data_IF_382676852491
#
_entry.id   IF_382676852491
#
_cell.length_a   1.000
_cell.length_b   1.000
_cell.length_c   1.000
_cell.angle_alpha   90.00
_cell.angle_beta   90.00
_cell.angle_gamma   90.00
#
_symmetry.space_group_name_H-M   'P 1'
#
loop_
_entity.id
_entity.type
_entity.pdbx_description
1 polymer ?
#
# COMPACT_ATOMS: atom_id res chain seq x y z
N UNK A 1 -16.14 7.56 7.37
CA UNK A 1 -14.63 7.78 6.90
C UNK A 1 -14.84 7.23 5.24
N UNK A 2 -13.81 8.55 4.75
CA UNK A 2 -13.68 8.71 3.23
C UNK A 2 -12.96 7.57 2.66
N UNK A 3 -14.09 7.13 1.48
CA UNK A 3 -13.18 5.77 1.28
C UNK A 3 -13.49 6.43 -0.89
N UNK A 4 -11.72 5.85 -1.09
CA UNK A 4 -11.64 6.18 -2.49
C UNK A 4 -11.27 4.71 -3.02
N UNK A 5 -12.07 4.82 -4.02
CA UNK A 5 -11.84 3.45 -5.05
C UNK A 5 -11.16 4.37 -6.46
N UNK A 6 -10.40 3.72 -6.97
CA UNK A 6 -9.58 3.52 -8.17
C UNK A 6 -9.31 2.57 -9.28
N UNK A 7 -9.95 2.52 -10.37
CA UNK A 7 -9.76 1.49 -11.22
C UNK A 7 -9.47 2.17 -12.81
N UNK A 8 -8.09 2.81 -12.72
CA UNK A 8 -7.42 3.06 -13.91
C UNK A 8 -7.18 1.56 -14.89
N UNK A 9 -8.41 1.84 -15.98
CA UNK A 9 -7.93 0.57 -17.19
C UNK A 9 -7.33 1.30 -18.66
N UNK A 10 -6.62 0.70 -19.20
CA UNK A 10 -5.92 1.14 -20.42
C UNK A 10 -4.64 2.02 -20.32
N UNK A 11 -4.23 2.99 -20.99
CA UNK A 11 -2.95 3.48 -20.33
C UNK A 11 -3.35 4.72 -19.94
N UNK A 12 -3.54 5.10 -18.70
CA UNK A 12 -3.51 6.42 -17.76
C UNK A 12 -2.51 6.35 -16.31
N UNK A 13 -2.38 7.32 -16.53
CA UNK A 13 -1.26 8.14 -15.49
C UNK A 13 -2.03 9.22 -14.57
N UNK A 14 -3.37 8.59 -13.69
CA UNK A 14 -3.93 9.68 -12.90
C UNK A 14 -2.92 10.01 -11.39
N UNK A 15 -2.89 11.14 -10.97
CA UNK A 15 -2.49 11.37 -9.67
C UNK A 15 -3.84 11.62 -8.72
N UNK A 16 -3.78 11.24 -7.48
CA UNK A 16 -4.33 10.95 -6.35
C UNK A 16 -3.72 11.46 -4.90
N UNK A 17 -4.57 12.38 -4.62
CA UNK A 17 -4.06 13.08 -3.14
C UNK A 17 -4.95 13.05 -1.99
N UNK A 18 -4.98 12.62 -1.10
CA UNK A 18 -6.00 12.70 0.20
C UNK A 18 -5.36 13.04 1.49
N UNK A 19 -5.50 14.31 2.46
CA UNK A 19 -5.03 14.71 3.66
C UNK A 19 -6.12 14.62 4.54
N UNK A 20 -6.72 13.50 5.14
CA UNK A 20 -8.28 13.61 6.03
C UNK A 20 -7.60 13.80 7.90
N UNK A 21 -8.30 14.89 8.28
CA UNK A 21 -7.62 14.80 9.88
C UNK A 21 -8.70 13.91 10.53
N UNK A 22 -8.29 12.85 11.37
CA UNK A 22 -9.39 12.43 12.33
C UNK A 22 -10.44 11.51 11.67
N UNK A 23 -10.05 10.76 10.13
CA UNK A 23 -10.88 9.70 9.74
C UNK A 23 -10.91 8.53 10.61
N UNK A 24 -12.05 7.79 11.08
CA UNK A 24 -12.10 6.84 11.65
C UNK A 24 -11.78 5.11 10.85
N UNK A 25 -11.67 5.32 9.38
CA UNK A 25 -11.64 4.41 8.76
C UNK A 25 -11.20 4.41 7.17
N UNK A 26 -10.82 5.60 7.17
CA UNK A 26 -10.17 5.72 5.62
C UNK A 26 -9.84 4.57 5.29
N UNK A 27 -10.53 4.10 3.74
CA UNK A 27 -10.31 3.10 2.87
C UNK A 27 -9.92 3.77 1.72
N UNK A 28 -8.95 2.73 1.53
CA UNK A 28 -8.10 3.37 -0.03
C UNK A 28 -8.07 1.98 -0.93
N UNK A 29 -8.78 1.47 -1.77
CA UNK A 29 -8.43 0.48 -2.77
C UNK A 29 -7.89 1.12 -4.28
N UNK A 30 -7.17 0.41 -4.85
CA UNK A 30 -6.97 1.09 -6.35
C UNK A 30 -6.20 -0.58 -7.03
N UNK A 31 -7.50 -0.91 -8.36
CA UNK A 31 -6.95 -2.02 -8.81
C UNK A 31 -6.88 -1.46 -9.97
N UNK A 32 -5.86 -1.62 -10.82
CA UNK A 32 -5.16 -1.47 -12.08
C UNK A 32 -4.61 -2.50 -13.29
N UNK A 33 -5.53 -2.44 -14.20
CA UNK A 33 -5.04 -2.99 -15.54
C UNK A 33 -4.64 -2.54 -16.51
N UNK A 34 -3.92 -3.62 -17.23
CA UNK A 34 -2.95 -3.41 -18.87
C UNK A 34 -1.97 -2.18 -18.33
N UNK A 35 -1.98 -1.10 -18.71
CA UNK A 35 -0.73 -0.34 -19.09
C UNK A 35 -0.71 0.76 -18.01
N UNK A 36 -1.53 0.87 -16.81
CA UNK A 36 -1.67 1.91 -16.24
C UNK A 36 -0.22 2.26 -15.43
N UNK A 37 -0.25 3.31 -15.27
CA UNK A 37 0.92 3.82 -14.10
C UNK A 37 0.56 5.08 -12.80
N UNK A 38 -0.18 4.95 -12.35
CA UNK A 38 -1.22 5.50 -11.36
C UNK A 38 -0.16 6.18 -10.18
N UNK A 39 -0.24 7.83 -9.64
CA UNK A 39 0.59 7.82 -8.14
C UNK A 39 -0.40 8.31 -7.54
N UNK A 40 -0.88 7.52 -6.16
CA UNK A 40 -1.58 7.89 -5.09
C UNK A 40 -1.09 8.53 -3.91
N UNK A 41 -0.80 9.77 -3.61
CA UNK A 41 -0.54 9.81 -1.71
C UNK A 41 -1.74 9.89 -1.17
N UNK A 42 -1.30 9.39 0.39
CA UNK A 42 -2.08 9.56 1.53
C UNK A 42 -1.36 10.13 2.91
N UNK A 43 -1.99 11.37 3.34
CA UNK A 43 -1.47 12.01 4.43
C UNK A 43 -2.33 12.04 5.85
N UNK A 44 -3.08 10.92 5.97
CA UNK A 44 -4.10 11.27 6.94
C UNK A 44 -3.44 11.66 8.60
N UNK A 45 -4.13 12.27 9.11
CA UNK A 45 -3.64 12.32 10.94
C UNK A 45 -5.26 12.01 11.92
N UNK A 46 -4.29 11.09 12.58
CA UNK A 46 -5.07 10.25 14.14
C UNK A 46 -6.20 9.27 13.00
N UNK A 47 -5.55 8.73 12.24
CA UNK A 47 -6.76 7.70 11.43
C UNK A 47 -6.85 6.67 12.62
N UNK A 48 -8.21 5.72 12.90
CA UNK A 48 -8.15 4.96 13.93
C UNK A 48 -7.77 3.75 13.38
N UNK A 49 -8.02 3.14 12.09
CA UNK A 49 -8.21 2.03 10.67
C UNK A 49 -7.84 2.75 9.49
N UNK A 50 -7.23 3.11 9.02
CA UNK A 50 -7.05 3.01 7.65
C UNK A 50 -6.55 1.90 6.95
N UNK A 51 -7.21 1.32 5.98
CA UNK A 51 -6.84 0.36 4.82
C UNK A 51 -6.69 0.92 3.51
N UNK A 52 -5.28 0.25 2.97
CA UNK A 52 -5.15 0.74 1.71
C UNK A 52 -4.76 -0.89 1.06
N UNK A 53 -5.59 -1.13 0.00
CA UNK A 53 -5.44 -2.22 -0.40
C UNK A 53 -5.18 -2.04 -2.29
N UNK A 54 -4.22 -2.51 -2.69
CA UNK A 54 -3.73 -3.09 -4.36
C UNK A 54 -3.49 -4.15 -4.95
N UNK A 55 -4.26 -3.76 -6.01
CA UNK A 55 -4.26 -5.09 -7.11
C UNK A 55 -4.06 -4.79 -8.07
N UNK A 56 -2.87 -4.73 -8.51
CA UNK A 56 -2.41 -4.03 -9.78
C UNK A 56 -1.90 -5.58 -10.71
N UNK A 57 -2.29 -5.45 -11.97
CA UNK A 57 -2.35 -6.67 -12.86
C UNK A 57 -1.73 -6.23 -14.13
N UNK A 58 -1.38 -7.10 -14.98
CA UNK A 58 -0.86 -7.44 -16.40
C UNK A 58 0.75 -6.37 -16.15
N UNK A 59 0.87 -4.98 -16.64
CA UNK A 59 2.02 -4.49 -17.15
C UNK A 59 2.10 -2.76 -16.14
N UNK A 60 0.92 -2.98 -15.04
CA UNK A 60 0.57 -1.66 -14.25
C UNK A 60 1.91 -1.59 -13.48
N UNK A 61 2.42 -0.59 -13.15
CA UNK A 61 3.29 0.34 -12.41
C UNK A 61 2.92 1.64 -11.32
N UNK A 62 2.32 1.19 -10.56
CA UNK A 62 1.66 2.02 -10.05
C UNK A 62 2.37 2.43 -8.85
N UNK A 63 2.58 3.88 -8.05
CA UNK A 63 3.27 3.92 -6.81
C UNK A 63 2.03 4.90 -5.84
N UNK A 64 2.42 4.23 -4.76
CA UNK A 64 1.78 4.38 -3.05
C UNK A 64 2.73 5.01 -2.14
N UNK A 65 2.54 5.67 -1.94
CA UNK A 65 3.00 6.38 -0.63
C UNK A 65 2.05 6.82 0.49
N UNK A 66 2.39 6.70 1.60
CA UNK A 66 1.24 6.70 2.29
C UNK A 66 1.74 7.67 3.77
N UNK A 67 1.50 8.32 4.63
CA UNK A 67 2.33 9.15 5.42
C UNK A 67 1.31 9.22 6.80
N UNK A 68 0.24 8.37 7.35
CA UNK A 68 -0.31 8.53 8.83
C UNK A 68 0.63 9.08 9.82
N UNK A 69 -0.18 9.88 10.57
CA UNK A 69 0.25 10.15 11.72
C UNK A 69 -0.48 9.77 12.83
N UNK A 70 -0.47 9.19 14.30
CA UNK A 70 -0.62 8.65 15.27
C UNK A 70 -2.20 7.24 14.86
N UNK A 71 -1.71 6.72 13.57
CA UNK A 71 -2.85 5.44 13.16
C UNK A 71 -3.19 4.60 14.58
N UNK A 72 -4.01 4.32 14.89
CA UNK A 72 -4.05 2.73 15.47
C UNK A 72 -4.19 1.55 15.14
N UNK A 73 -4.47 1.31 14.03
CA UNK A 73 -4.54 0.02 13.16
C UNK A 73 -4.64 -0.02 11.41
N UNK A 74 -3.30 0.56 11.65
CA UNK A 74 -3.44 0.58 9.61
C UNK A 74 -3.00 -0.55 9.09
N UNK A 75 -3.70 -0.96 8.20
CA UNK A 75 -3.49 -2.27 7.20
C UNK A 75 -2.79 -1.87 5.79
N UNK A 76 -1.95 -2.46 5.05
CA UNK A 76 -1.86 -2.84 3.98
C UNK A 76 -1.74 -3.89 3.47
N UNK A 77 -2.49 -3.76 2.46
CA UNK A 77 -2.59 -5.28 1.74
C UNK A 77 -2.00 -4.87 0.12
N UNK A 78 -1.24 -5.75 -0.95
CA UNK A 78 -0.94 -6.05 -2.16
C UNK A 78 -0.58 -7.14 -2.47
N UNK A 79 -1.63 -7.49 -3.48
CA UNK A 79 -1.48 -8.52 -4.33
C UNK A 79 -1.54 -8.04 -5.52
N UNK A 80 -0.21 -8.01 -6.02
CA UNK A 80 0.26 -7.62 -8.24
C UNK A 80 0.30 -9.02 -8.37
N UNK A 81 -0.24 -9.02 -9.57
CA UNK A 81 -0.31 -10.12 -10.57
C UNK A 81 0.67 -10.28 -11.64
N UNK A 82 1.03 -11.23 -12.84
CA UNK A 82 1.54 -11.27 -14.02
C UNK A 82 2.80 -10.23 -13.92
N UNK A 83 2.90 -9.17 -14.63
CA UNK A 83 4.20 -8.55 -14.85
C UNK A 83 4.31 -7.06 -14.20
N UNK A 84 3.37 -7.25 -13.13
CA UNK A 84 3.16 -5.67 -12.18
C UNK A 84 4.19 -5.43 -11.50
N UNK A 85 4.95 -4.38 -11.59
CA UNK A 85 5.90 -3.79 -10.77
C UNK A 85 5.60 -2.62 -9.53
N UNK A 86 4.71 -2.48 -8.75
CA UNK A 86 4.04 -1.44 -7.65
C UNK A 86 4.92 -0.96 -7.02
N UNK A 87 4.97 -0.08 -6.80
CA UNK A 87 6.24 0.79 -5.51
C UNK A 87 4.91 0.85 -4.69
N UNK A 88 5.69 1.06 -3.47
CA UNK A 88 4.55 1.18 -1.98
C UNK A 88 5.66 1.74 -1.05
N UNK A 89 5.20 2.88 -0.76
CA UNK A 89 6.42 3.65 0.47
C UNK A 89 5.28 3.73 1.33
N UNK A 90 5.45 3.47 2.95
CA UNK A 90 4.91 3.55 3.97
C UNK A 90 5.72 4.69 5.11
N UNK A 91 5.48 6.05 5.73
CA UNK A 91 5.82 6.11 6.66
C UNK A 91 5.12 6.48 7.89
N UNK A 92 5.12 5.54 8.73
CA UNK A 92 4.04 6.05 10.26
C UNK A 92 4.97 6.25 11.50
N UNK A 93 4.10 7.46 11.51
CA UNK A 93 4.60 8.08 13.03
C UNK A 93 3.66 7.00 14.36
N UNK A 94 4.25 6.83 15.50
CA UNK A 94 3.61 6.45 16.36
C UNK A 94 2.90 5.59 16.48
N UNK A 95 2.58 4.36 15.26
CA UNK A 95 1.55 3.24 15.11
C UNK A 95 1.41 2.49 15.97
N UNK A 96 -0.26 2.01 16.67
CA UNK A 96 -0.39 0.93 17.93
C UNK A 96 -0.35 -0.57 17.25
N UNK A 97 -0.90 -0.78 16.18
CA UNK A 97 -0.75 -2.25 15.31
C UNK A 97 -1.13 -2.43 13.69
N UNK A 98 0.13 -1.58 13.21
CA UNK A 98 0.22 -1.89 12.07
C UNK A 98 0.52 -3.50 11.57
N UNK A 99 -0.35 -3.32 10.47
CA UNK A 99 -0.43 -4.47 9.26
C UNK A 99 -0.26 -4.86 8.31
N UNK A 100 1.12 -5.37 7.78
CA UNK A 100 1.05 -5.52 6.17
C UNK A 100 1.25 -6.91 5.41
N UNK A 101 0.51 -7.25 4.45
CA UNK A 101 0.45 -8.54 3.50
C UNK A 101 1.00 -7.89 2.52
N UNK A 102 1.44 -8.75 1.81
CA UNK A 102 2.17 -8.68 0.22
C UNK A 102 1.93 -10.52 0.04
N UNK A 103 1.18 -10.29 -0.94
CA UNK A 103 0.79 -11.48 -1.52
C UNK A 103 1.31 -11.23 -3.27
N UNK A 104 2.23 -11.45 -4.02
CA UNK A 104 2.39 -11.55 -5.58
C UNK A 104 2.48 -13.02 -5.81
N UNK A 105 1.78 -12.81 -6.98
CA UNK A 105 1.88 -13.70 -7.94
C UNK A 105 2.59 -13.82 -9.29
N UNK A 106 2.99 -14.67 -10.26
CA UNK A 106 3.49 -15.17 -11.22
C UNK A 106 5.07 -13.96 -11.30
N UNK A 107 5.33 -12.94 -12.62
CA UNK A 107 5.89 -12.55 -12.67
C UNK A 107 6.72 -11.11 -11.76
N UNK A 108 5.58 -11.04 -10.63
CA UNK A 108 5.04 -9.88 -10.37
C UNK A 108 5.98 -9.56 -9.34
N UNK A 109 6.97 -8.08 -9.21
CA UNK A 109 7.83 -7.73 -8.77
C UNK A 109 7.87 -5.80 -7.71
N UNK A 110 6.89 -6.39 -7.16
CA UNK A 110 6.75 -4.76 -5.86
C UNK A 110 7.95 -4.98 -5.45
N UNK A 111 7.84 -3.59 -4.66
CA UNK A 111 8.94 -3.44 -4.07
C UNK A 111 8.00 -2.50 -2.99
N UNK A 112 8.54 -2.98 -1.24
CA UNK A 112 7.86 -2.41 -0.30
C UNK A 112 9.01 -1.51 0.33
N UNK A 113 8.57 -0.69 0.76
CA UNK A 113 9.12 0.24 2.08
C UNK A 113 8.34 0.82 3.34
N UNK A 114 8.66 0.17 4.07
CA UNK A 114 7.71 0.56 5.54
C UNK A 114 8.77 0.84 6.43
N UNK A 115 8.45 2.36 7.77
CA UNK A 115 9.45 3.04 8.25
C UNK A 115 8.75 3.16 9.19
N UNK A 116 7.56 2.52 10.25
CA UNK A 116 7.03 2.98 11.26
C UNK A 116 8.56 3.66 12.33
N UNK A 117 8.24 4.63 12.88
CA UNK A 117 8.89 5.58 14.42
C UNK A 117 8.16 4.58 15.24
N UNK A 118 8.72 4.15 16.22
CA UNK A 118 8.17 3.19 17.50
C UNK A 118 6.59 2.85 17.12
N UNK A 119 6.74 1.56 16.74
CA UNK A 119 5.45 1.26 16.39
C UNK A 119 5.15 0.18 17.57
N UNK A 120 3.77 0.01 18.30
CA UNK A 120 3.62 -1.17 18.96
C UNK A 120 2.93 -2.35 17.96
N UNK A 121 3.42 -3.15 18.15
CA UNK A 121 2.86 -4.92 18.05
C UNK A 121 2.63 -5.01 16.37
N UNK A 122 3.95 -4.42 15.27
CA UNK A 122 3.93 -4.66 13.86
C UNK A 122 3.77 -6.16 13.58
N UNK A 123 3.30 -6.16 12.38
CA UNK A 123 3.20 -7.76 12.25
C UNK A 123 3.11 -7.51 10.38
N UNK A 124 4.59 -8.31 10.10
CA UNK A 124 4.18 -8.51 8.51
C UNK A 124 4.16 -10.25 8.11
N UNK A 125 3.32 -10.14 6.75
CA UNK A 125 2.81 -10.97 6.37
C UNK A 125 3.54 -10.79 4.61
N UNK A 126 4.68 -12.11 4.32
CA UNK A 126 4.99 -12.25 3.28
C UNK A 126 4.17 -13.46 1.77
N UNK A 127 3.63 -13.93 1.37
CA UNK A 127 3.17 -15.28 0.29
C UNK A 127 3.36 -15.42 -1.31
N UNK A 128 4.28 -14.72 -0.97
CA UNK A 128 4.50 -15.00 -2.78
C UNK A 128 4.48 -16.32 -3.00
N UNK A 129 4.05 -16.41 -4.61
CA UNK A 129 3.27 -17.31 -5.12
C UNK A 129 4.04 -17.50 -6.70
N UNK A 130 4.62 -18.56 -7.00
CA UNK A 130 5.12 -19.05 -8.66
C UNK A 130 5.67 -17.86 -9.18
N UNK A 131 7.19 -17.72 -9.13
CA UNK A 131 8.24 -17.02 -10.11
C UNK A 131 8.24 -15.69 -9.17
N UNK A 132 7.36 -15.69 -8.90
CA UNK A 132 6.95 -13.74 -7.84
C UNK A 132 8.25 -13.78 -7.14
N UNK A 133 8.75 -12.45 -6.90
CA UNK A 133 10.03 -11.87 -6.19
C UNK A 133 9.75 -10.11 -5.78
N UNK A 134 9.76 -10.47 -4.26
CA UNK A 134 9.70 -9.21 -3.84
C UNK A 134 10.87 -8.47 -3.98
N UNK A 135 11.18 -7.24 -4.46
CA UNK A 135 12.56 -6.50 -4.34
C UNK A 135 12.72 -5.92 -3.90
N UNK A 136 13.26 -5.42 -2.43
CA UNK A 136 13.62 -4.80 -1.73
C UNK A 136 12.82 -4.74 -0.67
N UNK A 137 12.70 -5.77 0.44
CA UNK A 137 12.00 -5.34 1.39
C UNK A 137 12.27 -4.87 2.65
N UNK A 138 11.63 -3.70 3.31
CA UNK A 138 12.70 -2.99 4.59
C UNK A 138 11.38 -2.23 5.10
N UNK A 139 11.33 -3.15 6.68
CA UNK A 139 10.30 -2.78 7.62
C UNK A 139 11.29 -2.37 8.70
N UNK A 140 11.47 -1.26 8.61
CA UNK A 140 12.70 -0.69 9.52
C UNK A 140 11.21 -0.66 10.95
N UNK A 141 11.90 -0.97 11.87
CA UNK A 141 10.88 -0.71 13.20
C UNK A 141 9.96 -2.08 13.35
N UNK A 142 10.02 -3.22 12.14
CA UNK A 142 9.12 -4.23 12.54
C UNK A 142 10.12 -5.40 13.38
N UNK A 143 10.39 -5.34 14.57
CA UNK A 143 10.87 -6.47 15.14
C UNK A 143 10.54 -7.43 15.75
#
# INVERSE_FOLDING_TARGET
>A
SPVHVSNPTDTATPVYTATPTHPNSPVHVSNTNDTATPVYTATPTDPNSPVHVSNPTDTATPVYTATPTDPNSPVHVSNPTDTATPVYTATLTDPNSPVHVSNPINTATPVYTATPTDPNSPVHVSNPADHATSVNVVFKGWT
#
